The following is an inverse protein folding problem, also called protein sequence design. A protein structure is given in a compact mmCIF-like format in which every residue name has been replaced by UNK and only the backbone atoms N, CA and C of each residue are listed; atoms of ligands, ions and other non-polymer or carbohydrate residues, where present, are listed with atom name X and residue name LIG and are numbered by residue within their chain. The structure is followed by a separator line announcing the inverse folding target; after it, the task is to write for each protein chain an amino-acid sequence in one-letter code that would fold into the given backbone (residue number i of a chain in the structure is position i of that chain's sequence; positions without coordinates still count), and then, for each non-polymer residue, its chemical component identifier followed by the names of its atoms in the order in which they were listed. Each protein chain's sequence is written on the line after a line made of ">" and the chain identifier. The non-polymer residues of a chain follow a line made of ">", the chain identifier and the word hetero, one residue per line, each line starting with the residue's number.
data_IF_850050105354
#
_entry.id   IF_850050105354
#
_cell.length_a   1.000
_cell.length_b   1.000
_cell.length_c   1.000
_cell.angle_alpha   90.00
_cell.angle_beta   90.00
_cell.angle_gamma   90.00
#
_symmetry.space_group_name_H-M   'P 1'
#
loop_
_entity.id
_entity.type
_entity.pdbx_description
1 polymer ?
#
# COMPACT_ATOMS: atom_id res chain seq x y z
N UNK A 1 -19.73 5.46 3.16
CA UNK A 1 -18.63 5.69 3.00
C UNK A 1 -18.13 7.02 2.26
N UNK A 2 -17.93 7.64 3.18
CA UNK A 2 -18.15 9.02 3.43
C UNK A 2 -17.15 9.77 4.20
N UNK A 3 -16.23 9.32 4.88
CA UNK A 3 -14.91 9.24 5.39
C UNK A 3 -13.58 9.45 5.01
N UNK A 4 -13.40 9.18 4.00
CA UNK A 4 -12.18 8.98 3.30
C UNK A 4 -12.11 10.12 2.27
N UNK A 5 -13.35 10.94 1.64
CA UNK A 5 -12.92 12.30 1.29
C UNK A 5 -12.53 13.74 2.21
N UNK A 6 -12.97 13.27 3.51
CA UNK A 6 -12.43 14.01 4.88
C UNK A 6 -11.12 14.45 4.70
N UNK A 7 -9.71 13.50 4.68
CA UNK A 7 -8.65 13.40 4.88
C UNK A 7 -8.13 14.14 3.46
N UNK A 8 -8.53 13.50 2.46
CA UNK A 8 -8.05 14.17 1.37
C UNK A 8 -7.92 16.13 1.42
N UNK A 9 -9.16 16.08 1.45
CA UNK A 9 -9.88 17.73 1.65
C UNK A 9 -8.96 18.10 2.85
N UNK A 10 -8.92 17.40 4.08
CA UNK A 10 -7.74 18.47 5.50
C UNK A 10 -6.23 18.07 4.33
N UNK A 11 -6.00 17.16 4.19
CA UNK A 11 -4.64 17.69 3.21
C UNK A 11 -4.13 18.38 2.52
N UNK A 12 -5.36 18.62 1.76
CA UNK A 12 -5.43 19.46 0.48
C UNK A 12 -5.73 20.82 1.51
N UNK A 13 -6.37 21.11 1.56
CA UNK A 13 -6.67 22.35 2.36
C UNK A 13 -5.33 23.01 3.48
N UNK A 14 -5.04 21.82 4.07
CA UNK A 14 -3.42 21.98 5.04
C UNK A 14 -1.96 22.15 3.95
N UNK A 15 -2.23 22.39 3.29
CA UNK A 15 -1.09 22.04 2.34
C UNK A 15 -1.15 23.83 1.63
N UNK A 16 -2.52 23.84 1.51
CA UNK A 16 -2.35 25.77 0.98
C UNK A 16 -1.83 27.19 2.63
N UNK A 17 -1.92 25.53 3.78
CA UNK A 17 -1.84 26.92 4.77
C UNK A 17 -0.19 26.67 5.64
N UNK A 18 0.51 27.91 5.83
CA UNK A 18 2.14 27.93 6.08
C UNK A 18 2.20 27.47 7.20
N UNK A 19 1.47 27.12 7.99
CA UNK A 19 1.81 26.28 9.71
C UNK A 19 1.43 25.52 9.40
N UNK A 20 0.98 24.28 8.52
CA UNK A 20 0.19 23.01 8.65
C UNK A 20 1.70 22.50 7.99
N UNK A 21 2.12 21.25 9.29
CA UNK A 21 2.92 20.34 8.50
C UNK A 21 2.36 19.08 9.29
N UNK A 22 2.36 18.22 7.77
CA UNK A 22 1.89 16.76 7.98
C UNK A 22 2.50 15.85 8.90
N UNK A 23 4.24 16.67 9.41
CA UNK A 23 4.57 15.58 10.17
C UNK A 23 4.01 15.69 11.64
N UNK A 24 3.87 17.15 12.07
CA UNK A 24 3.18 17.29 13.34
C UNK A 24 1.49 16.86 13.57
N UNK A 25 0.63 16.81 12.48
CA UNK A 25 -0.60 16.56 12.03
C UNK A 25 0.03 14.44 12.36
N UNK A 26 0.75 13.71 11.80
CA UNK A 26 1.03 12.45 12.16
C UNK A 26 1.14 12.12 13.13
N UNK A 27 2.12 12.81 13.93
CA UNK A 27 3.32 12.28 15.44
C UNK A 27 1.34 11.77 16.30
N UNK A 28 0.62 12.22 16.34
CA UNK A 28 -0.21 11.69 17.50
C UNK A 28 -0.51 10.43 16.95
N UNK A 29 -0.71 10.11 15.73
CA UNK A 29 -1.71 8.86 15.76
C UNK A 29 -0.10 7.97 15.67
N UNK A 30 0.86 8.19 15.28
CA UNK A 30 2.01 7.43 15.27
C UNK A 30 2.53 7.02 16.76
N UNK A 31 2.26 7.92 17.68
CA UNK A 31 2.40 7.81 18.73
C UNK A 31 1.55 7.36 19.89
N UNK A 32 0.38 7.39 19.55
CA UNK A 32 -1.14 6.35 19.72
C UNK A 32 -0.48 4.86 18.96
N UNK A 33 -0.17 4.53 17.68
CA UNK A 33 0.07 3.14 17.11
C UNK A 33 1.35 2.61 17.54
N UNK A 34 2.44 3.29 18.23
CA UNK A 34 3.60 3.05 19.06
C UNK A 34 3.31 2.70 20.25
N UNK A 35 2.13 2.92 21.10
CA UNK A 35 1.95 3.20 22.73
C UNK A 35 1.39 1.91 22.88
N UNK A 36 1.47 1.45 24.58
CA UNK A 36 0.64 0.25 24.69
C UNK A 36 -0.59 0.36 24.79
N UNK A 37 -1.61 1.49 24.64
CA UNK A 37 -2.97 1.38 24.11
C UNK A 37 -3.58 1.10 22.81
N UNK A 38 -2.25 0.99 21.85
CA UNK A 38 -2.78 1.31 20.54
C UNK A 38 -2.59 -0.35 20.01
N UNK A 39 -3.21 -1.31 20.53
CA UNK A 39 -3.32 -2.42 19.96
C UNK A 39 -4.29 -2.61 18.78
N UNK A 40 -5.67 -1.83 19.34
CA UNK A 40 -7.00 -2.08 18.15
C UNK A 40 -6.60 -1.18 17.47
N UNK A 41 -5.38 0.07 16.97
CA UNK A 41 -5.25 0.80 16.24
C UNK A 41 -3.96 0.09 15.16
N UNK A 42 -3.31 -0.49 15.34
CA UNK A 42 -2.25 -1.58 14.66
C UNK A 42 -3.05 -2.49 14.47
N UNK A 43 -3.90 -3.46 15.04
CA UNK A 43 -5.05 -4.21 14.24
C UNK A 43 -5.52 -3.86 13.05
N UNK A 44 -6.54 -2.72 13.16
CA UNK A 44 -6.66 -1.89 11.63
C UNK A 44 -5.49 -1.60 10.81
N UNK A 45 -4.63 -0.91 11.35
CA UNK A 45 -3.49 -0.32 10.43
C UNK A 45 -2.69 -1.46 9.31
N UNK A 46 -2.78 -2.97 9.94
CA UNK A 46 -2.34 -4.03 9.61
C UNK A 46 -3.07 -4.43 9.09
N UNK A 47 -4.64 -4.56 8.97
CA UNK A 47 -5.67 -4.96 7.83
C UNK A 47 -5.87 -3.69 6.58
N UNK A 48 -5.54 -2.82 6.89
CA UNK A 48 -5.76 -2.14 5.71
C UNK A 48 -4.36 -1.89 4.95
N UNK A 49 -3.27 -1.82 5.81
CA UNK A 49 -2.09 -2.15 5.07
C UNK A 49 -2.46 -3.00 4.05
N UNK A 50 -2.64 -4.61 4.44
CA UNK A 50 -2.40 -5.57 3.82
C UNK A 50 -3.63 -5.37 2.50
N UNK A 51 -4.61 -4.70 2.65
CA UNK A 51 -5.68 -4.76 1.47
C UNK A 51 -5.49 -3.45 0.93
N UNK A 52 -4.66 -2.31 1.33
CA UNK A 52 -3.97 -1.13 0.12
C UNK A 52 -2.52 -1.74 -0.49
N UNK A 53 -1.62 -3.08 -0.10
CA UNK A 53 -0.43 -3.74 -0.62
C UNK A 53 -1.31 -4.38 -1.71
N UNK A 54 -2.41 -5.46 -1.55
CA UNK A 54 -3.04 -6.27 -2.28
C UNK A 54 -3.46 -5.35 -3.61
N UNK A 55 -3.97 -4.16 -3.24
CA UNK A 55 -4.55 -2.85 -4.19
C UNK A 55 -4.03 -3.09 -5.37
N UNK A 56 -2.45 -2.58 -4.54
CA UNK A 56 -1.48 -2.04 -5.41
C UNK A 56 -0.36 -3.06 -6.47
N UNK A 57 -0.54 -4.40 -5.95
CA UNK A 57 0.10 -5.73 -6.73
C UNK A 57 -1.00 -6.09 -7.80
N UNK A 58 -2.09 -6.52 -7.44
CA UNK A 58 -3.42 -7.05 -8.08
C UNK A 58 -3.46 -6.00 -9.05
N UNK A 59 -3.79 -4.99 -8.74
CA UNK A 59 -3.96 -3.58 -9.53
C UNK A 59 -3.35 -3.31 -10.84
N UNK A 60 -1.74 -3.58 -10.62
CA UNK A 60 -0.63 -3.79 -11.30
C UNK A 60 -0.77 -4.74 -11.87
N UNK A 61 -1.18 -5.82 -11.56
CA UNK A 61 -0.94 -7.45 -12.27
C UNK A 61 -2.56 -7.26 -13.85
N UNK A 62 -3.21 -6.47 -13.25
CA UNK A 62 -4.61 -6.04 -13.74
C UNK A 62 -4.20 -5.24 -14.76
N UNK A 63 -3.70 -4.25 -14.72
CA UNK A 63 -3.20 -2.67 -15.49
C UNK A 63 -1.90 -3.23 -16.61
N UNK A 64 -1.18 -4.45 -16.19
CA UNK A 64 -0.19 -5.19 -17.31
C UNK A 64 -1.02 -5.85 -18.22
N UNK A 65 -1.87 -6.57 -17.29
CA UNK A 65 -2.60 -7.84 -18.80
C UNK A 65 -3.08 -7.02 -19.61
N UNK A 66 -4.34 -6.09 -19.16
CA UNK A 66 -4.96 -5.12 -20.22
C UNK A 66 -4.17 -4.46 -20.89
N UNK A 67 -2.70 -3.87 -20.48
CA UNK A 67 -2.02 -3.68 -21.59
C UNK A 67 -1.40 -4.25 -22.40
N UNK A 68 -1.77 -5.42 -22.31
CA UNK A 68 -1.45 -6.62 -23.26
C UNK A 68 -2.15 -6.40 -24.49
N UNK A 69 -1.91 -6.71 -25.87
CA UNK A 69 -2.71 -6.55 -27.19
C UNK A 69 -3.48 -8.00 -26.89
N UNK A 70 -4.81 -7.77 -27.52
CA UNK A 70 -5.81 -9.37 -27.30
C UNK A 70 -5.13 -10.01 -28.09
N UNK A 71 -4.34 -9.95 -29.58
CA UNK A 71 -3.77 -11.36 -30.07
C UNK A 71 -2.57 -12.04 -29.54
N UNK A 72 -2.36 -11.08 -28.15
CA UNK A 72 -0.94 -11.82 -27.32
C UNK A 72 -1.16 -12.11 -26.16
N UNK A 73 -2.51 -11.79 -25.82
CA UNK A 73 -3.42 -12.14 -24.80
C UNK A 73 -3.27 -14.26 -24.04
N UNK A 74 -3.90 -14.49 -25.90
CA UNK A 74 -3.25 -16.03 -25.89
C UNK A 74 -2.33 -16.58 -25.21
N UNK A 75 -1.15 -15.87 -25.68
CA UNK A 75 -0.06 -16.90 -25.11
C UNK A 75 0.50 -16.29 -23.36
N UNK A 76 -0.39 -15.46 -23.01
CA UNK A 76 -0.08 -15.67 -21.30
C UNK A 76 -0.89 -16.58 -20.58
N UNK A 77 -1.89 -16.61 -21.27
CA UNK A 77 -2.73 -17.92 -20.46
C UNK A 77 -2.06 -19.56 -20.63
N UNK A 78 -1.01 -20.10 -21.27
CA UNK A 78 -0.94 -21.46 -21.16
C UNK A 78 0.34 -21.73 -20.52
N UNK A 79 0.56 -20.78 -19.14
CA UNK A 79 0.86 -21.21 -18.11
C UNK A 79 0.02 -20.91 -17.01
N UNK A 80 -0.75 -22.10 -16.26
CA UNK A 80 -1.52 -22.21 -14.75
C UNK A 80 -1.85 -21.03 -14.10
N UNK A 81 -2.13 -20.12 -14.26
CA UNK A 81 -2.23 -18.58 -13.86
C UNK A 81 -3.91 -18.71 -13.54
N UNK A 82 -4.74 -18.60 -12.49
CA UNK A 82 -5.66 -18.76 -12.36
C UNK A 82 -5.26 -16.86 -12.09
N UNK A 83 -5.84 -16.04 -12.91
CA UNK A 83 -5.73 -14.74 -13.47
C UNK A 83 -7.04 -13.97 -12.66
N UNK A 84 -6.85 -12.53 -12.82
CA UNK A 84 -7.39 -11.90 -12.46
C UNK A 84 -8.75 -12.13 -11.99
N UNK A 85 -9.24 -13.29 -12.88
CA UNK A 85 -10.70 -13.70 -13.34
C UNK A 85 -11.76 -14.39 -11.48
N UNK A 86 -10.86 -14.41 -10.72
CA UNK A 86 -11.44 -14.81 -9.36
C UNK A 86 -12.25 -13.54 -8.85
N UNK A 87 -12.06 -12.59 -9.24
CA UNK A 87 -12.26 -11.34 -8.14
C UNK A 87 -13.77 -11.15 -8.75
N UNK A 88 -14.81 -10.97 -8.02
CA UNK A 88 -15.85 -10.02 -8.74
C UNK A 88 -15.53 -8.60 -9.10
N UNK A 89 -16.47 -7.66 -10.27
CA UNK A 89 -16.62 -6.84 -11.14
C UNK A 89 -16.22 -5.76 -10.01
N UNK A 90 -17.18 -5.46 -9.12
CA UNK A 90 -17.41 -4.63 -8.26
C UNK A 90 -16.17 -4.79 -6.87
N UNK A 91 -16.00 -6.02 -6.77
CA UNK A 91 -14.67 -6.17 -5.94
C UNK A 91 -13.45 -5.13 -6.55
N UNK A 92 -13.10 -5.85 -7.70
CA UNK A 92 -12.58 -4.90 -8.86
C UNK A 92 -12.00 -4.18 -8.48
N UNK A 93 -13.16 -3.16 -9.05
CA UNK A 93 -13.24 -1.95 -9.06
C UNK A 93 -12.97 -0.91 -7.68
N UNK A 94 -13.81 -1.34 -6.77
CA UNK A 94 -13.65 -1.17 -5.24
C UNK A 94 -11.76 -1.22 -4.97
N UNK A 95 -10.98 -2.18 -5.21
CA UNK A 95 -9.80 -2.65 -5.02
C UNK A 95 -8.85 -1.28 -5.95
N UNK A 96 -9.08 -1.05 -7.22
CA UNK A 96 -9.08 0.31 -8.02
C UNK A 96 -8.35 1.18 -7.42
N UNK A 97 -9.88 1.35 -7.23
CA UNK A 97 -10.21 2.86 -6.50
C UNK A 97 -9.25 3.22 -5.02
N UNK A 98 -9.59 2.21 -4.25
CA UNK A 98 -8.99 2.34 -3.00
C UNK A 98 -7.06 2.73 -3.79
N UNK A 99 -6.78 1.70 -4.21
CA UNK A 99 -5.63 2.41 -4.98
C UNK A 99 -5.14 3.23 -5.62
N UNK A 100 -5.95 3.93 -6.13
CA UNK A 100 -6.17 5.29 -6.90
C UNK A 100 -6.43 6.49 -5.57
N UNK A 101 -6.90 6.06 -4.43
CA UNK A 101 -7.08 6.99 -3.91
C UNK A 101 -5.77 7.26 -2.45
N UNK A 102 -4.98 5.68 -2.61
CA UNK A 102 -3.78 5.77 -1.91
C UNK A 102 -2.71 6.86 -2.47
N UNK A 103 -2.82 6.21 -3.79
CA UNK A 103 -1.86 6.99 -4.40
C UNK A 103 -2.09 8.74 -4.47
N UNK A 104 -3.33 9.23 -4.69
CA UNK A 104 -3.71 10.69 -4.36
C UNK A 104 -3.32 11.61 -3.19
N UNK A 105 -3.57 10.27 -1.86
CA UNK A 105 -2.82 10.44 -0.44
C UNK A 105 -1.51 10.76 -0.57
N UNK A 106 -0.67 10.05 -0.95
CA UNK A 106 0.54 9.82 -0.84
C UNK A 106 1.06 10.80 -1.60
N UNK A 107 0.62 11.37 -2.55
CA UNK A 107 1.24 12.45 -3.40
C UNK A 107 0.99 13.69 -2.47
N UNK A 108 -0.02 14.08 -2.23
CA UNK A 108 -0.38 14.79 -1.03
C UNK A 108 0.46 15.42 0.25
N UNK A 109 0.56 14.48 0.52
CA UNK A 109 1.64 14.07 1.72
C UNK A 109 3.54 14.51 1.23
N UNK A 110 3.44 13.87 0.16
CA UNK A 110 4.93 13.88 -0.58
C UNK A 110 5.33 15.82 -0.96
N UNK A 111 3.96 16.04 -1.39
CA UNK A 111 3.45 17.89 -1.81
C UNK A 111 3.14 18.70 -0.54
N UNK A 112 3.39 17.74 0.69
CA UNK A 112 3.64 19.17 2.11
C UNK A 112 4.76 19.43 2.28
N UNK A 113 4.63 20.80 3.16
CA UNK A 113 6.10 21.49 3.64
C UNK A 113 6.67 20.91 4.44
N UNK A 114 7.85 20.72 4.36
CA UNK A 114 8.38 19.76 6.01
C UNK A 114 8.29 18.39 5.89
N UNK A 115 7.77 17.54 5.01
CA UNK A 115 6.82 16.34 4.65
C UNK A 115 8.57 15.06 5.12
N UNK A 116 8.75 14.59 6.20
CA UNK A 116 9.62 13.79 5.67
C UNK A 116 9.52 12.10 5.93
N UNK A 117 9.72 11.79 4.84
CA UNK A 117 9.28 10.32 4.60
C UNK A 117 9.85 9.00 5.83
N UNK A 118 10.78 9.30 6.35
CA UNK A 118 11.30 8.52 7.52
C UNK A 118 9.94 8.34 8.07
N UNK A 119 8.90 9.28 8.79
CA UNK A 119 8.08 9.56 9.99
C UNK A 119 7.42 7.96 10.27
N UNK A 120 7.02 7.30 8.01
CA UNK A 120 6.20 6.51 8.09
C UNK A 120 6.90 5.12 8.77
N UNK A 121 8.32 4.80 9.02
CA UNK A 121 8.67 3.84 9.47
C UNK A 121 8.62 3.35 10.58
N UNK A 122 7.77 3.84 11.30
CA UNK A 122 6.73 3.35 12.26
C UNK A 122 5.96 2.61 11.60
N UNK A 123 5.18 2.81 10.52
CA UNK A 123 3.74 1.66 9.95
C UNK A 123 4.57 0.85 9.52
N UNK A 124 6.17 0.99 9.25
CA UNK A 124 6.73 -0.40 8.47
C UNK A 124 7.16 -1.18 9.88
N UNK A 125 7.50 -0.65 10.76
CA UNK A 125 7.58 -1.63 12.24
C UNK A 125 6.51 -2.42 12.90
N UNK A 126 5.12 -1.56 12.76
CA UNK A 126 3.71 -2.68 12.84
C UNK A 126 3.64 -3.38 12.02
N UNK A 127 3.74 -3.28 10.83
CA UNK A 127 3.62 -4.28 9.50
C UNK A 127 4.85 -5.44 9.37
N UNK A 128 5.68 -5.57 10.43
CA UNK A 128 6.79 -6.75 10.25
C UNK A 128 6.05 -7.70 12.08
N UNK A 129 5.40 -7.17 12.82
CA UNK A 129 5.14 -7.90 13.92
C UNK A 129 4.36 -9.06 13.17
N UNK A 130 4.59 -10.39 14.08
CA UNK A 130 4.07 -11.48 13.42
C UNK A 130 2.39 -11.70 13.24
N UNK A 131 1.92 -11.08 14.17
CA UNK A 131 0.41 -10.56 13.30
C UNK A 131 0.09 -9.96 12.17
N UNK A 132 0.96 -9.23 11.62
CA UNK A 132 0.63 -8.98 10.11
C UNK A 132 1.20 -9.85 9.18
N UNK A 133 2.23 -10.55 9.96
CA UNK A 133 2.40 -11.87 8.98
C UNK A 133 1.79 -12.94 8.73
N UNK A 134 0.72 -13.21 10.29
CA UNK A 134 -0.33 -14.54 10.26
C UNK A 134 -1.79 -13.28 9.59
N UNK A 135 -1.88 -12.74 9.22
CA UNK A 135 -2.89 -11.91 8.54
C UNK A 135 -2.68 -12.01 7.12
N UNK A 136 -1.20 -12.00 6.66
CA UNK A 136 -0.87 -12.04 5.31
C UNK A 136 -0.63 -13.38 5.00
N UNK A 137 -0.74 -14.23 5.72
CA UNK A 137 -0.73 -15.65 5.55
C UNK A 137 -2.11 -16.36 4.66
N UNK A 138 -3.27 -15.56 5.00
CA UNK A 138 -4.17 -16.02 4.06
C UNK A 138 -4.63 -15.72 2.45
N UNK A 139 -3.56 -14.81 2.24
CA UNK A 139 -3.43 -14.02 0.91
C UNK A 139 -1.98 -14.36 0.14
N UNK A 140 -1.51 -15.39 0.90
CA UNK A 140 -0.27 -15.61 -0.11
C UNK A 140 -0.30 -16.79 0.02
N UNK A 141 -0.91 -17.61 -1.62
CA UNK A 141 -0.41 -18.82 -1.88
C UNK A 141 0.87 -18.70 -2.98
N UNK A 142 1.67 -18.95 -2.53
CA UNK A 142 3.01 -19.13 -3.21
C UNK A 142 3.84 -17.92 -4.24
N UNK A 143 3.13 -16.94 -4.38
CA UNK A 143 3.82 -16.07 -5.36
C UNK A 143 4.71 -14.84 -4.60
N UNK A 144 4.27 -14.49 -3.15
CA UNK A 144 5.19 -13.11 -3.22
C UNK A 144 6.28 -13.50 -1.95
N UNK A 145 6.49 -14.82 -1.37
CA UNK A 145 8.05 -15.28 -1.44
C UNK A 145 8.94 -14.94 -1.75
N UNK A 146 8.79 -14.59 -3.18
CA UNK A 146 9.84 -14.70 -4.49
C UNK A 146 10.45 -12.98 -4.70
N UNK A 147 8.72 -12.23 -4.38
CA UNK A 147 8.65 -11.03 -5.04
C UNK A 147 9.59 -10.37 -3.67
N UNK A 148 9.22 -10.77 -2.11
CA UNK A 148 9.80 -10.03 -0.84
C UNK A 148 11.28 -10.49 -1.05
N UNK A 149 11.75 -11.73 -1.30
CA UNK A 149 12.92 -11.79 -1.37
C UNK A 149 13.84 -11.09 -2.61
N UNK A 150 13.12 -11.14 -4.12
CA UNK A 150 13.46 -10.14 -5.10
C UNK A 150 13.68 -8.47 -4.03
N UNK A 151 12.97 -8.14 -3.92
CA UNK A 151 12.84 -6.99 -3.17
C UNK A 151 13.99 -6.59 -1.83
N UNK A 152 14.20 -7.59 -1.04
CA UNK A 152 15.02 -7.54 -0.05
C UNK A 152 16.58 -7.88 -1.17
N UNK A 153 17.12 -8.26 -2.05
CA UNK A 153 18.00 -8.79 -2.38
C UNK A 153 18.41 -7.13 -3.21
N UNK A 154 17.23 -6.36 -3.74
CA UNK A 154 17.41 -5.17 -4.61
C UNK A 154 18.10 -4.32 -3.76
N UNK A 155 17.47 -4.30 -2.37
CA UNK A 155 17.56 -3.48 -1.19
C UNK A 155 18.91 -3.68 -0.47
N UNK A 156 19.24 -5.29 -0.16
CA UNK A 156 20.34 -5.30 0.25
C UNK A 156 21.74 -5.15 -0.64
N UNK A 157 21.78 -4.82 -2.27
CA UNK A 157 22.92 -5.22 -2.68
C UNK A 157 23.92 -4.19 -2.60
N UNK A 158 25.04 -4.19 -1.97
CA UNK A 158 26.17 -3.17 -2.18
C UNK A 158 26.05 -2.73 -3.28
N UNK A 159 26.61 -1.31 -3.42
CA UNK A 159 26.64 -0.99 -4.59
C UNK A 159 28.08 -1.50 -5.30
N UNK A 160 28.33 -2.18 -6.23
CA UNK A 160 29.29 -2.74 -6.62
C UNK A 160 30.08 -1.44 -7.42
N UNK A 161 31.60 -1.12 -6.69
CA UNK A 161 31.99 -0.13 -6.65
C UNK A 161 33.13 -0.48 -8.49
N UNK A 162 33.25 0.39 -9.49
CA UNK A 162 33.54 -0.01 -10.60
C UNK A 162 35.32 -0.86 -10.89
#
# INVERSE_FOLDING_TARGET
>A
MEDSGILENLLVQGRRDRDFSAKDALQPVLKLLLGLEGEELRTLVIKEAVRVTEAVILGSVIDAYNSIPDLLRTFVLNGNVSGPSLMGDAERQSMMELRDQVYRIWGLLQSSENFDPTILRSILQVLQEPEARSVGGRVFGGISQRLAARLLQQVLRPPTAP
#
